data_IF_460714712813
#
_entry.id   IF_460714712813
#
_cell.length_a   1.000
_cell.length_b   1.000
_cell.length_c   1.000
_cell.angle_alpha   90.00
_cell.angle_beta   90.00
_cell.angle_gamma   90.00
#
_symmetry.space_group_name_H-M   'P 1'
#
loop_
_entity.id
_entity.type
_entity.pdbx_description
1 polymer ?
#
# COMPACT_ATOMS: atom_id res chain seq x y z
N UNK A 1 -2.63 1.01 -23.02
CA UNK A 1 -4.22 0.34 -22.86
C UNK A 1 -4.66 -0.57 -24.00
N UNK A 2 -4.39 -0.15 -25.06
CA UNK A 2 -5.06 -0.50 -27.02
C UNK A 2 -4.61 -2.21 -26.69
N UNK A 3 -3.00 -2.15 -26.44
CA UNK A 3 -2.37 -3.37 -26.60
C UNK A 3 -2.32 -4.61 -25.35
N UNK A 4 -3.04 -4.13 -24.31
CA UNK A 4 -3.52 -5.56 -23.53
C UNK A 4 -4.60 -6.08 -23.74
N UNK A 5 -4.36 -7.31 -23.88
CA UNK A 5 -5.79 -8.48 -23.47
C UNK A 5 -6.81 -7.57 -22.45
N UNK A 6 -7.68 -8.25 -22.49
CA UNK A 6 -9.04 -8.02 -21.72
C UNK A 6 -8.70 -8.12 -20.46
N UNK A 7 -8.28 -9.61 -20.12
CA UNK A 7 -7.96 -9.94 -18.72
C UNK A 7 -6.92 -9.43 -18.03
N UNK A 8 -5.50 -8.86 -18.78
CA UNK A 8 -4.51 -7.88 -17.99
C UNK A 8 -5.39 -6.38 -17.55
N UNK A 9 -6.22 -6.11 -18.73
CA UNK A 9 -7.06 -4.27 -18.41
C UNK A 9 -8.05 -4.27 -16.77
N UNK A 10 -8.70 -6.03 -16.92
CA UNK A 10 -9.57 -6.18 -15.31
C UNK A 10 -8.56 -6.38 -14.51
N UNK A 11 -7.31 -7.27 -14.49
CA UNK A 11 -6.50 -7.15 -13.46
C UNK A 11 -5.64 -6.08 -13.06
N UNK A 12 -5.67 -5.29 -14.31
CA UNK A 12 -5.07 -3.34 -13.43
C UNK A 12 -6.47 -3.11 -13.21
N UNK A 13 -7.67 -2.85 -13.46
CA UNK A 13 -8.59 -2.29 -12.94
C UNK A 13 -8.74 -2.72 -11.29
N UNK A 14 -9.00 -4.00 -10.96
CA UNK A 14 -8.81 -4.68 -9.80
C UNK A 14 -7.98 -4.00 -8.71
N UNK A 15 -6.81 -4.00 -9.35
CA UNK A 15 -5.21 -3.91 -8.85
C UNK A 15 -5.58 -2.23 -8.35
N UNK A 16 -6.13 -1.26 -9.34
CA UNK A 16 -5.95 0.15 -8.88
C UNK A 16 -7.00 0.50 -8.12
N UNK A 17 -8.67 -0.17 -8.07
CA UNK A 17 -9.45 -0.15 -6.57
C UNK A 17 -9.09 -0.89 -5.56
N UNK A 18 -7.92 -1.76 -5.49
CA UNK A 18 -7.61 -2.52 -4.64
C UNK A 18 -6.59 -1.33 -3.76
N UNK A 19 -5.76 -0.41 -4.53
CA UNK A 19 -4.52 0.07 -4.53
C UNK A 19 -5.24 1.30 -3.54
N UNK A 20 -6.39 2.24 -4.68
CA UNK A 20 -7.07 3.13 -4.34
C UNK A 20 -8.09 2.61 -2.58
N UNK A 21 -8.48 2.04 -2.18
CA UNK A 21 -9.09 1.51 -0.97
C UNK A 21 -8.28 1.36 -0.07
N UNK A 22 -7.12 0.61 -0.15
CA UNK A 22 -6.16 0.53 0.54
C UNK A 22 -5.19 1.76 1.16
N UNK A 23 -5.19 2.47 0.05
CA UNK A 23 -4.35 4.01 0.39
C UNK A 23 -5.61 5.12 0.92
N UNK A 24 -6.53 4.76 0.91
CA UNK A 24 -7.71 5.51 1.70
C UNK A 24 -7.68 5.05 2.82
N UNK A 25 -7.48 3.92 3.31
CA UNK A 25 -7.88 3.16 4.87
C UNK A 25 -6.13 3.26 5.15
N UNK A 26 -5.29 2.94 4.52
CA UNK A 26 -3.89 3.45 6.00
C UNK A 26 -4.27 5.13 5.78
N UNK A 27 -4.23 5.69 5.03
CA UNK A 27 -4.40 6.99 5.24
C UNK A 27 -4.89 7.66 6.28
N UNK A 28 -6.11 7.41 6.46
CA UNK A 28 -7.25 7.65 7.37
C UNK A 28 -6.24 7.30 8.66
N UNK A 29 -5.82 5.90 9.27
CA UNK A 29 -5.10 5.67 10.03
C UNK A 29 -4.23 5.89 10.22
N UNK A 30 -3.13 6.00 8.97
CA UNK A 30 -1.78 7.18 9.61
C UNK A 30 -1.86 8.61 10.09
N UNK A 31 -3.06 9.42 9.89
CA UNK A 31 -3.38 10.13 9.92
C UNK A 31 -3.89 10.74 11.18
N UNK A 32 -4.14 9.43 11.74
CA UNK A 32 -4.91 9.64 13.75
C UNK A 32 -3.88 9.56 14.20
N UNK A 33 -2.16 8.48 13.81
CA UNK A 33 -1.32 8.34 14.82
C UNK A 33 -0.33 9.77 14.83
N UNK A 34 -0.81 9.98 13.85
CA UNK A 34 0.05 11.29 13.18
C UNK A 34 -0.42 12.64 14.40
N UNK A 35 -1.83 12.29 14.66
CA UNK A 35 -2.42 13.17 15.78
C UNK A 35 -1.99 12.89 17.37
N UNK A 36 -1.34 11.83 17.39
CA UNK A 36 -1.14 10.91 19.16
C UNK A 36 -1.87 10.00 19.25
N UNK A 37 -3.08 9.96 18.44
CA UNK A 37 -4.03 8.51 18.64
C UNK A 37 -3.14 7.29 18.66
N UNK A 38 -2.93 7.10 20.11
CA UNK A 38 -2.40 5.18 20.31
C UNK A 38 -3.51 4.20 19.41
N UNK A 39 -2.80 3.23 18.64
CA UNK A 39 -3.74 3.04 17.74
C UNK A 39 -3.69 0.94 18.30
N UNK A 40 -4.52 1.23 18.81
CA UNK A 40 -5.14 0.02 19.69
C UNK A 40 -5.62 -1.48 18.92
N UNK A 41 -4.62 -1.87 18.83
CA UNK A 41 -4.67 -3.39 17.38
C UNK A 41 -5.51 -4.02 18.15
N UNK A 42 -6.43 -5.41 17.38
CA UNK A 42 -7.40 -5.96 17.98
C UNK A 42 -6.79 -6.80 18.79
N UNK A 43 -5.44 -7.28 19.03
CA UNK A 43 -4.65 -8.41 19.95
C UNK A 43 -4.45 -7.60 20.98
N UNK A 44 -5.24 -6.01 21.58
CA UNK A 44 -4.68 -5.51 22.65
C UNK A 44 -3.88 -4.59 22.74
N UNK A 45 -3.15 -4.65 22.25
CA UNK A 45 -1.54 -4.23 22.13
C UNK A 45 -1.92 -2.32 21.66
N UNK A 46 -1.27 -1.86 21.59
CA UNK A 46 -0.94 -0.21 21.67
C UNK A 46 -0.25 -0.05 20.51
N UNK A 47 -0.07 0.64 19.59
CA UNK A 47 0.77 0.88 18.56
C UNK A 47 0.77 2.63 18.96
N UNK A 48 1.64 3.19 19.82
CA UNK A 48 2.25 4.36 20.32
C UNK A 48 2.91 4.65 19.84
N UNK A 49 3.42 5.64 18.77
CA UNK A 49 4.69 6.38 18.35
C UNK A 49 4.99 7.20 18.85
N UNK A 50 5.09 7.29 20.40
CA UNK A 50 5.62 7.84 21.41
C UNK A 50 7.12 6.53 21.74
N UNK A 51 6.10 5.84 21.91
CA UNK A 51 7.03 4.59 22.31
C UNK A 51 8.23 3.80 20.99
N UNK A 52 7.34 4.07 19.89
CA UNK A 52 8.27 3.49 18.30
C UNK A 52 8.55 4.42 17.56
N UNK A 53 8.90 4.82 17.60
CA UNK A 53 9.68 6.15 16.44
C UNK A 53 9.32 6.00 15.12
N UNK A 54 9.52 4.81 14.70
CA UNK A 54 9.54 4.21 13.66
C UNK A 54 8.15 4.18 12.78
N UNK A 55 7.03 4.12 13.76
CA UNK A 55 5.80 4.22 13.74
C UNK A 55 5.53 5.68 13.12
N UNK A 56 5.79 6.33 13.96
CA UNK A 56 6.31 7.93 13.75
C UNK A 56 6.33 8.31 11.75
N UNK A 57 7.56 7.74 11.64
CA UNK A 57 8.14 8.05 10.43
C UNK A 57 7.50 7.82 9.20
N UNK A 58 7.13 6.25 9.26
CA UNK A 58 5.93 5.55 8.43
C UNK A 58 4.79 6.30 8.60
N UNK A 59 4.05 6.60 9.44
CA UNK A 59 2.67 7.27 9.35
C UNK A 59 2.79 8.88 8.81
N UNK A 60 4.59 9.65 9.00
CA UNK A 60 4.64 10.51 8.10
C UNK A 60 4.78 9.91 6.42
N UNK A 61 5.46 9.56 6.39
CA UNK A 61 5.54 8.95 4.97
C UNK A 61 4.52 8.60 4.37
N UNK A 62 3.17 7.88 4.87
CA UNK A 62 1.99 7.60 4.30
C UNK A 62 1.45 8.65 3.76
N UNK A 63 1.31 9.74 5.17
CA UNK A 63 0.27 10.84 5.33
C UNK A 63 0.74 11.67 4.37
N UNK A 64 2.25 11.79 3.77
CA UNK A 64 2.66 13.26 3.32
C UNK A 64 3.14 12.73 1.75
N UNK A 65 3.45 11.39 2.02
CA UNK A 65 3.91 10.84 0.43
C UNK A 65 3.63 9.99 -0.47
N UNK A 66 2.94 8.53 0.48
CA UNK A 66 2.79 7.46 -0.15
C UNK A 66 1.45 7.58 -0.83
N UNK A 67 0.60 7.65 0.04
CA UNK A 67 -0.89 7.40 0.05
C UNK A 67 -1.39 8.81 -1.36
N UNK A 68 -0.54 10.36 -0.85
CA UNK A 68 -1.17 11.05 -2.15
C UNK A 68 -0.58 10.27 -3.55
N UNK A 69 0.59 10.03 -3.37
CA UNK A 69 1.40 9.58 -4.60
C UNK A 69 0.29 8.28 -4.87
N UNK A 70 0.02 7.37 -4.36
CA UNK A 70 -0.64 6.54 -4.90
C UNK A 70 -2.31 6.74 -5.47
N UNK A 71 -2.98 7.91 -4.63
CA UNK A 71 -3.96 8.46 -4.97
C UNK A 71 -3.55 9.11 -6.42
N UNK A 72 -2.91 10.18 -6.46
CA UNK A 72 -2.39 10.91 -7.54
C UNK A 72 -2.43 9.68 -8.95
N UNK A 73 -1.37 8.80 -8.80
CA UNK A 73 -0.91 7.91 -9.56
C UNK A 73 -2.11 7.19 -10.29
N UNK A 74 -2.96 6.70 -9.29
CA UNK A 74 -4.67 5.95 -9.85
C UNK A 74 -4.85 7.19 -11.04
N UNK A 75 -5.03 7.93 -10.60
CA UNK A 75 -5.51 9.15 -11.30
C UNK A 75 -4.92 9.66 -12.92
N UNK A 76 -3.53 9.80 -12.61
CA UNK A 76 -2.68 9.88 -13.56
C UNK A 76 -2.97 8.58 -14.68
N UNK A 77 -3.07 7.55 -14.44
CA UNK A 77 -3.47 6.15 -15.02
C UNK A 77 -5.06 6.87 -16.36
N UNK A 78 -5.52 7.28 -15.70
CA UNK A 78 -6.55 8.35 -16.79
C UNK A 78 -6.45 9.06 -17.49
N UNK A 79 -5.27 9.89 -17.00
CA UNK A 79 -5.22 11.28 -17.94
C UNK A 79 -3.74 11.36 -18.23
N UNK A 80 -2.46 10.65 -17.78
CA UNK A 80 -1.33 11.01 -18.49
C UNK A 80 -0.89 9.47 -17.62
N UNK A 81 -0.68 8.18 -18.69
CA UNK A 81 -1.00 6.88 -18.34
C UNK A 81 0.25 6.79 -17.79
N UNK A 82 1.59 7.34 -18.47
CA UNK A 82 3.20 6.26 -18.70
C UNK A 82 3.11 7.20 -16.78
N UNK A 83 2.80 8.54 -16.55
CA UNK A 83 3.44 8.93 -15.13
C UNK A 83 2.57 8.33 -13.78
N UNK A 84 1.37 7.67 -14.47
CA UNK A 84 0.96 7.10 -13.19
C UNK A 84 1.12 5.28 -13.35
N UNK A 85 1.60 5.06 -14.19
CA UNK A 85 2.60 3.83 -13.81
C UNK A 85 3.57 3.98 -13.16
N UNK A 86 4.41 4.81 -13.48
CA UNK A 86 5.78 5.34 -12.48
C UNK A 86 5.60 5.68 -11.17
N UNK A 87 4.08 6.07 -11.15
CA UNK A 87 4.31 6.56 -9.63
C UNK A 87 3.77 5.77 -9.08
N UNK A 88 3.09 4.98 -9.38
CA UNK A 88 1.75 3.66 -8.93
C UNK A 88 3.53 2.54 -8.34
N UNK A 89 4.51 2.19 -9.54
CA UNK A 89 5.11 1.08 -9.19
C UNK A 89 6.00 1.91 -7.95
N UNK A 90 6.02 2.69 -7.79
CA UNK A 90 6.90 3.49 -6.36
C UNK A 90 6.28 3.42 -5.51
N UNK A 91 5.02 3.88 -5.63
CA UNK A 91 3.70 3.70 -4.42
C UNK A 91 3.89 1.62 -4.16
N UNK A 92 3.23 1.10 -4.93
CA UNK A 92 4.06 -0.49 -4.36
C UNK A 92 5.10 -0.95 -4.16
N UNK A 93 6.02 -0.27 -4.51
CA UNK A 93 7.52 -0.58 -3.52
C UNK A 93 7.94 -0.63 -2.32
N UNK A 94 6.70 0.95 -1.95
CA UNK A 94 6.77 1.68 -0.51
C UNK A 94 6.05 0.73 0.08
N UNK A 95 4.73 0.15 0.01
CA UNK A 95 3.76 -0.72 0.19
C UNK A 95 4.63 -1.85 0.75
N UNK A 96 5.38 -2.59 -0.18
CA UNK A 96 6.41 -3.92 0.28
C UNK A 96 6.96 -3.54 1.49
N UNK A 97 8.11 -2.45 1.23
CA UNK A 97 9.12 -1.99 2.02
C UNK A 97 8.15 -1.75 3.53
N UNK A 98 7.19 -0.87 3.83
CA UNK A 98 6.74 -0.31 5.06
C UNK A 98 5.61 -1.61 5.12
N UNK A 99 5.32 -2.55 4.84
CA UNK A 99 4.66 -3.89 5.09
C UNK A 99 5.51 -4.89 6.03
N UNK A 100 6.50 -4.94 5.33
CA UNK A 100 8.07 -5.84 5.78
C UNK A 100 8.43 -5.24 6.96
N UNK A 101 8.74 -3.99 6.86
CA UNK A 101 9.35 -3.02 7.98
C UNK A 101 8.36 -3.10 9.27
N UNK A 102 7.07 -3.32 9.30
CA UNK A 102 6.19 -2.91 10.32
C UNK A 102 5.91 -4.66 10.90
N UNK A 103 6.11 -5.60 10.20
CA UNK A 103 6.21 -6.72 10.17
C UNK A 103 7.10 -7.30 11.00
N UNK A 104 9.28 -7.11 10.52
CA UNK A 104 9.89 -7.36 10.74
C UNK A 104 10.34 -6.83 12.26
N UNK A 105 9.58 -5.37 12.93
CA UNK A 105 9.40 -4.90 14.19
C UNK A 105 7.89 -4.92 15.19
N UNK A 106 7.34 -5.75 14.45
CA UNK A 106 6.46 -6.37 15.16
C UNK A 106 6.61 -7.71 16.10
N UNK A 107 6.74 -7.04 17.46
CA UNK A 107 6.76 -8.55 18.73
C UNK A 107 5.87 -10.02 17.93
N UNK A 108 4.68 -9.34 17.76
CA UNK A 108 3.41 -10.01 17.99
C UNK A 108 3.15 -10.68 16.40
N UNK A 109 3.79 -10.40 14.78
CA UNK A 109 3.75 -11.21 13.88
C UNK A 109 3.67 -12.41 14.01
N UNK A 110 4.39 -12.85 15.15
CA UNK A 110 4.43 -14.44 15.56
C UNK A 110 3.35 -14.90 16.59
N UNK A 111 2.52 -14.29 17.28
CA UNK A 111 1.57 -14.94 18.14
C UNK A 111 -0.10 -14.15 17.96
N UNK A 112 -0.36 -14.79 16.50
CA UNK A 112 -1.99 -14.26 16.20
C UNK A 112 -3.01 -14.66 17.26
N UNK A 113 -3.16 -14.13 18.55
CA UNK A 113 -4.23 -14.25 18.99
C UNK A 113 -5.50 -13.15 17.95
N UNK A 114 -5.33 -13.05 16.81
CA UNK A 114 -5.72 -12.05 16.08
C UNK A 114 -7.11 -13.03 15.09
N UNK A 115 -8.35 -12.81 15.00
CA UNK A 115 -8.62 -13.02 13.68
C UNK A 115 -7.82 -13.17 12.28
N UNK A 116 -7.49 -14.12 11.41
CA UNK A 116 -6.98 -14.32 10.66
C UNK A 116 -6.81 -13.45 9.63
N UNK A 117 -8.75 -12.74 9.08
CA UNK A 117 -8.73 -11.93 8.91
C UNK A 117 -7.88 -10.36 8.78
N UNK A 118 -8.24 -10.17 10.53
CA UNK A 118 -7.09 -8.76 10.57
C UNK A 118 -5.82 -8.82 10.64
N UNK A 119 -5.14 -10.10 10.73
CA UNK A 119 -3.48 -10.42 10.43
C UNK A 119 -3.39 -10.37 9.21
N UNK A 120 -4.34 -10.86 8.24
CA UNK A 120 -3.99 -10.91 6.99
C UNK A 120 -3.65 -9.34 6.95
N UNK A 121 -5.29 -8.46 6.90
CA UNK A 121 -4.83 -7.00 6.18
C UNK A 121 -4.02 -6.22 7.13
N UNK A 122 -4.02 -6.67 7.96
CA UNK A 122 -2.71 -5.72 8.86
C UNK A 122 -1.15 -6.04 8.05
N UNK A 123 -0.75 -7.27 8.08
CA UNK A 123 0.33 -7.66 8.05
C UNK A 123 0.81 -7.81 6.10
N UNK A 124 0.17 -9.03 6.21
CA UNK A 124 0.66 -9.36 4.32
C UNK A 124 0.08 -8.79 3.48
N UNK A 125 -1.39 -8.48 3.32
CA UNK A 125 -2.05 -7.95 2.36
C UNK A 125 -1.62 -6.99 1.78
N UNK A 126 -1.04 -6.09 2.05
CA UNK A 126 -0.47 -4.59 1.32
C UNK A 126 0.84 -5.26 0.35
N UNK A 127 1.50 -6.51 1.06
CA UNK A 127 2.82 -6.58 0.47
C UNK A 127 2.32 -7.31 -1.03
N UNK A 128 1.11 -8.30 -0.94
CA UNK A 128 0.71 -8.81 -2.01
C UNK A 128 0.09 -8.28 -3.15
N UNK A 129 -0.62 -6.87 -2.89
CA UNK A 129 -1.49 -5.52 -3.69
C UNK A 129 0.08 -5.09 -4.30
N UNK A 130 1.13 -4.84 -3.77
CA UNK A 130 2.06 -4.00 -3.99
C UNK A 130 3.35 -4.78 -5.26
N UNK A 131 3.30 -6.28 -4.53
CA UNK A 131 4.03 -7.34 -5.51
C UNK A 131 3.25 -7.60 -6.75
N UNK A 132 1.77 -7.94 -6.69
CA UNK A 132 1.25 -8.07 -7.76
C UNK A 132 1.37 -6.44 -9.14
N UNK A 133 0.93 -5.77 -8.39
CA UNK A 133 0.87 -4.26 -9.45
C UNK A 133 2.75 -4.44 -9.88
N UNK A 134 3.65 -4.49 -8.94
CA UNK A 134 5.21 -5.06 -9.74
C UNK A 134 5.15 -5.98 -10.80
N UNK A 135 4.60 -6.86 -10.04
CA UNK A 135 4.77 -7.97 -11.41
C UNK A 135 4.17 -7.92 -12.64
N UNK A 136 2.95 -7.25 -12.45
CA UNK A 136 2.03 -6.88 -13.24
C UNK A 136 2.99 -5.76 -14.48
N UNK A 137 3.41 -4.52 -13.94
CA UNK A 137 4.02 -3.47 -14.50
C UNK A 137 5.09 -4.21 -15.27
N UNK A 138 6.24 -5.20 -14.73
CA UNK A 138 7.21 -5.85 -15.59
C UNK A 138 6.68 -6.91 -17.03
N UNK A 139 5.83 -7.31 -16.26
CA UNK A 139 4.95 -8.14 -17.88
C UNK A 139 4.54 -7.59 -18.39
N UNK A 140 3.97 -6.50 -18.47
CA UNK A 140 3.42 -5.27 -19.76
C UNK A 140 4.20 -4.11 -19.79
N UNK A 141 5.77 -3.99 -19.35
CA UNK A 141 6.21 -2.88 -19.46
C UNK A 141 6.51 -2.28 -20.87
N UNK A 142 6.66 -2.80 -21.55
CA UNK A 142 6.34 -2.89 -23.02
C UNK A 142 5.08 -1.98 -23.64
N UNK A 143 3.93 -2.36 -23.50
CA UNK A 143 2.67 -2.14 -23.48
C UNK A 143 2.42 -0.74 -22.52
N UNK A 144 3.12 -0.90 -22.00
CA UNK A 144 2.75 0.66 -20.76
C UNK A 144 4.00 1.95 -21.07
N UNK A 145 5.25 1.60 -21.30
CA UNK A 145 6.36 2.21 -21.35
C UNK A 145 6.53 2.81 -23.08
N UNK A 146 6.19 1.74 -24.22
CA UNK A 146 6.64 1.93 -25.20
C UNK A 146 5.87 3.24 -26.11
N UNK A 147 5.43 4.27 -25.86
CA UNK A 147 4.34 5.25 -25.90
C UNK A 147 5.63 6.59 -26.11
#
# INVERSE_FOLDING_TARGET
>A
MKELSAASQVSLYVLLALMGLLALLLWGLQFMILRGKAFTNPDGSTDDWREQKTHYGIAFADVFVACPANILGIVLVFLAPRWGYYLLALASFWWVWANVMTTATSVRFYNPRLNFVMWFIGYPFGILVGLAYIVWTVIHLYAIYSL
#
